data_IF_808490018632
#
_entry.id   IF_808490018632
#
_cell.length_a   1.000
_cell.length_b   1.000
_cell.length_c   1.000
_cell.angle_alpha   90.00
_cell.angle_beta   90.00
_cell.angle_gamma   90.00
#
_symmetry.space_group_name_H-M   'P 1'
#
loop_
_entity.id
_entity.type
_entity.pdbx_description
1 polymer ?
#
# COMPACT_ATOMS: atom_id res chain seq x y z
N UNK A 1 -20.31 31.17 17.00
CA UNK A 1 -19.74 29.65 16.34
C UNK A 1 -18.38 29.51 16.25
N UNK A 2 -18.02 28.88 16.86
CA UNK A 2 -16.84 28.33 17.06
C UNK A 2 -16.58 26.83 16.05
N UNK A 3 -16.55 27.14 14.84
CA UNK A 3 -16.08 26.40 13.60
C UNK A 3 -14.48 26.21 13.87
N UNK A 4 -14.21 26.10 14.71
CA UNK A 4 -12.54 25.12 15.06
C UNK A 4 -12.99 23.89 14.15
N UNK A 5 -12.38 23.71 12.99
CA UNK A 5 -11.79 22.52 12.41
C UNK A 5 -11.70 20.97 13.03
N UNK A 6 -11.63 20.10 13.20
CA UNK A 6 -11.22 18.88 14.08
C UNK A 6 -9.93 19.01 13.58
N UNK A 7 -8.78 18.78 14.65
CA UNK A 7 -7.34 18.64 13.76
C UNK A 7 -7.36 17.49 12.91
N UNK A 8 -6.72 18.27 11.88
CA UNK A 8 -6.09 17.03 10.75
C UNK A 8 -5.50 15.83 11.42
N UNK A 9 -6.12 14.59 11.18
CA UNK A 9 -5.73 13.25 11.56
C UNK A 9 -4.35 13.09 10.52
N UNK A 10 -3.01 13.44 11.45
CA UNK A 10 -1.85 12.84 10.81
C UNK A 10 -1.94 11.62 9.92
N UNK A 11 -1.09 11.12 8.61
CA UNK A 11 -1.91 9.92 7.65
C UNK A 11 -0.58 9.00 8.61
N UNK A 12 -1.15 7.94 8.78
CA UNK A 12 -0.18 6.93 9.41
C UNK A 12 1.06 6.35 8.61
N UNK A 13 1.90 6.96 9.03
CA UNK A 13 3.31 6.44 8.27
C UNK A 13 3.91 4.56 8.95
N UNK A 14 2.98 3.92 7.46
CA UNK A 14 3.30 2.66 7.47
C UNK A 14 4.53 2.20 6.48
N UNK A 15 5.62 2.02 7.15
CA UNK A 15 6.62 1.65 6.26
C UNK A 15 6.86 0.47 5.05
N UNK A 16 5.82 -0.44 6.04
CA UNK A 16 5.73 -1.39 4.61
C UNK A 16 4.54 -1.01 3.14
N UNK A 17 3.57 0.06 3.54
CA UNK A 17 2.58 0.66 2.11
C UNK A 17 3.95 1.85 1.61
N UNK A 18 4.61 2.33 2.18
CA UNK A 18 5.31 3.23 1.72
C UNK A 18 6.95 2.59 0.58
N UNK A 19 6.96 1.43 1.16
CA UNK A 19 8.01 0.47 0.32
C UNK A 19 7.12 0.02 -0.80
N UNK A 20 5.95 -0.61 -0.83
CA UNK A 20 5.19 -0.99 -2.09
C UNK A 20 4.80 0.38 -2.83
N UNK A 21 4.74 1.46 -2.40
CA UNK A 21 4.66 2.85 -3.60
C UNK A 21 5.52 3.17 -4.09
N UNK A 22 6.67 2.90 -3.78
CA UNK A 22 8.03 3.01 -3.86
C UNK A 22 8.56 2.40 -5.21
N UNK A 23 8.45 0.57 -4.81
CA UNK A 23 8.79 0.05 -5.82
C UNK A 23 7.52 0.40 -6.75
N UNK A 24 6.15 0.30 -7.14
CA UNK A 24 5.40 0.46 -7.73
C UNK A 24 5.82 1.78 -9.11
N UNK A 25 6.78 2.70 -7.84
CA UNK A 25 6.63 4.17 -8.85
C UNK A 25 8.12 4.07 -9.69
N UNK A 26 8.92 2.95 -9.30
CA UNK A 26 10.07 2.27 -10.01
C UNK A 26 9.20 1.90 -11.29
N UNK A 27 8.83 0.27 -11.22
CA UNK A 27 8.00 -0.10 -11.83
C UNK A 27 7.69 0.83 -12.70
N UNK A 28 6.85 2.20 -12.35
CA UNK A 28 6.40 2.96 -13.91
C UNK A 28 7.32 3.74 -14.50
N UNK A 29 8.46 3.73 -14.06
CA UNK A 29 9.76 4.40 -14.69
C UNK A 29 10.80 3.71 -15.50
N UNK A 30 10.51 2.36 -15.82
CA UNK A 30 11.14 1.20 -15.71
C UNK A 30 12.57 1.06 -15.35
N UNK A 31 12.16 1.27 -14.03
CA UNK A 31 13.80 1.48 -13.09
C UNK A 31 13.78 -0.03 -12.91
N UNK A 32 12.18 -0.62 -12.17
CA UNK A 32 11.80 -1.94 -11.59
C UNK A 32 11.29 -2.79 -12.43
N UNK A 33 11.82 -3.98 -12.61
CA UNK A 33 11.41 -5.38 -13.66
C UNK A 33 9.51 -5.84 -13.05
N UNK A 34 8.92 -5.41 -13.44
CA UNK A 34 7.33 -5.94 -13.18
C UNK A 34 7.14 -7.63 -12.57
N UNK A 35 7.65 -7.90 -12.84
CA UNK A 35 7.98 -9.62 -12.41
C UNK A 35 8.65 -9.88 -11.24
N UNK A 36 9.67 -8.70 -11.05
CA UNK A 36 10.38 -9.02 -9.56
C UNK A 36 9.30 -8.08 -8.72
N UNK A 37 8.55 -6.87 -9.06
CA UNK A 37 7.42 -6.39 -8.23
C UNK A 37 6.33 -7.38 -7.59
N UNK A 38 5.92 -7.95 -8.97
CA UNK A 38 4.92 -9.03 -8.84
C UNK A 38 5.32 -10.25 -7.95
N UNK A 39 6.85 -10.36 -8.11
CA UNK A 39 7.22 -11.45 -6.89
C UNK A 39 7.03 -10.91 -5.31
N UNK A 40 7.25 -9.85 -5.23
CA UNK A 40 7.44 -9.25 -3.63
C UNK A 40 6.00 -9.17 -3.66
N UNK A 41 5.18 -8.36 -4.16
CA UNK A 41 3.59 -7.91 -4.12
C UNK A 41 2.31 -8.78 -4.36
N UNK A 42 2.72 -8.82 -6.00
CA UNK A 42 1.37 -10.07 -6.19
C UNK A 42 1.55 -11.21 -5.68
N UNK A 43 -0.29 -11.12 -5.48
CA UNK A 43 -0.97 -11.94 -4.92
C UNK A 43 -1.03 -13.52 -5.76
N UNK A 44 0.47 -13.89 -6.05
CA UNK A 44 0.64 -15.04 -7.38
C UNK A 44 0.82 -16.18 -6.04
N UNK A 45 0.25 -17.01 -5.57
CA UNK A 45 0.34 -17.96 -4.80
C UNK A 45 0.33 -18.22 -3.21
N UNK A 46 -1.15 -18.34 -3.06
CA UNK A 46 -1.40 -19.16 -1.60
C UNK A 46 -1.17 -18.13 0.21
N UNK A 47 -1.83 -17.14 -0.06
CA UNK A 47 -1.98 -16.04 1.34
C UNK A 47 -3.23 -16.34 1.88
N UNK A 48 -3.30 -17.18 3.22
CA UNK A 48 -4.83 -17.05 3.35
C UNK A 48 -4.88 -15.75 4.23
N UNK A 49 -6.36 -15.36 3.48
CA UNK A 49 -6.80 -14.07 3.74
C UNK A 49 -7.77 -13.51 3.21
N UNK A 50 -8.19 -13.98 2.11
CA UNK A 50 -9.56 -12.95 1.53
C UNK A 50 -10.58 -13.57 1.84
N UNK A 51 -11.14 -13.05 3.17
CA UNK A 51 -12.30 -13.58 3.81
C UNK A 51 -12.17 -13.34 5.40
N UNK A 52 -12.26 -12.19 5.71
CA UNK A 52 -12.79 -11.49 6.62
C UNK A 52 -13.61 -10.27 6.56
N UNK A 53 -15.11 -10.25 5.55
CA UNK A 53 -15.75 -9.31 5.37
C UNK A 53 -16.27 -10.16 6.50
N UNK A 54 -16.82 -9.30 7.82
CA UNK A 54 -17.50 -9.75 8.72
C UNK A 54 -18.88 -8.69 8.68
N UNK A 55 -19.66 -9.27 8.23
CA UNK A 55 -21.16 -8.53 8.75
C UNK A 55 -21.77 -8.67 10.02
#
# INVERSE_FOLDING_TARGET
>A
MDDEDPPAVEPVRDDATLELVRDAIGVARGEVPAERFSAKYGTGGDAEGAGEERE
#
